data_IF_025385127968
#
_entry.id   IF_025385127968
#
_cell.length_a   1.000
_cell.length_b   1.000
_cell.length_c   1.000
_cell.angle_alpha   90.00
_cell.angle_beta   90.00
_cell.angle_gamma   90.00
#
_symmetry.space_group_name_H-M   'P 1'
#
loop_
_entity.id
_entity.type
_entity.pdbx_description
1 polymer ?
#
# COMPACT_ATOMS: atom_id res chain seq x y z
N UNK A 1 17.64 -0.99 6.60
CA UNK A 1 17.32 -1.89 5.21
C UNK A 1 18.20 -3.33 5.58
N UNK A 2 17.25 -4.40 5.34
CA UNK A 2 17.06 -5.81 5.54
C UNK A 2 17.79 -6.64 4.79
N UNK A 3 18.75 -5.95 3.56
CA UNK A 3 18.76 -6.89 2.61
C UNK A 3 20.31 -7.52 2.78
N UNK A 4 21.34 -6.48 4.03
CA UNK A 4 22.06 -7.12 4.35
C UNK A 4 22.13 -8.72 5.15
N UNK A 5 20.85 -8.98 5.91
CA UNK A 5 20.82 -10.47 6.32
C UNK A 5 20.74 -11.44 5.27
N UNK A 6 19.83 -11.01 4.43
CA UNK A 6 20.22 -12.03 2.92
C UNK A 6 21.67 -12.84 2.65
N UNK A 7 22.66 -12.69 3.01
CA UNK A 7 23.98 -12.01 2.67
C UNK A 7 24.80 -12.98 3.78
N UNK A 8 24.11 -13.81 5.01
CA UNK A 8 24.12 -14.88 6.22
C UNK A 8 23.34 -16.07 6.05
N UNK A 9 22.20 -15.98 4.67
CA UNK A 9 21.44 -16.89 4.42
C UNK A 9 22.22 -17.70 3.38
N UNK A 10 23.25 -17.34 2.77
CA UNK A 10 23.98 -17.95 2.07
C UNK A 10 23.47 -19.10 1.78
N UNK A 11 22.91 -20.22 2.40
CA UNK A 11 22.37 -21.06 2.03
C UNK A 11 20.61 -21.24 1.51
N UNK A 12 20.18 -20.35 1.65
CA UNK A 12 18.90 -19.97 0.93
C UNK A 12 18.91 -20.78 -0.35
N UNK A 13 17.68 -21.23 -1.39
CA UNK A 13 17.46 -21.60 -2.73
C UNK A 13 17.75 -20.19 -3.69
N UNK A 14 18.45 -20.54 -4.22
CA UNK A 14 18.60 -19.07 -5.13
C UNK A 14 17.20 -18.39 -5.53
N UNK A 15 16.15 -19.76 -5.80
CA UNK A 15 14.87 -18.74 -5.92
C UNK A 15 14.23 -17.85 -4.92
N UNK A 16 14.06 -18.28 -3.71
CA UNK A 16 14.02 -17.77 -2.30
C UNK A 16 14.77 -16.21 -2.42
N UNK A 17 15.79 -16.44 -2.52
CA UNK A 17 16.77 -15.21 -2.23
C UNK A 17 16.47 -13.74 -3.61
N UNK A 18 15.87 -14.71 -4.85
CA UNK A 18 15.99 -13.91 -5.64
C UNK A 18 14.41 -13.14 -5.82
N UNK A 19 13.71 -14.01 -4.80
CA UNK A 19 12.12 -13.21 -4.95
C UNK A 19 11.75 -12.51 -3.78
N UNK A 20 13.03 -12.43 -2.57
CA UNK A 20 13.10 -11.50 -1.70
C UNK A 20 13.75 -10.32 -1.84
N UNK A 21 14.45 -10.08 -2.90
CA UNK A 21 15.48 -9.35 -3.49
C UNK A 21 14.14 -8.12 -4.65
N UNK A 22 13.38 -9.61 -5.71
CA UNK A 22 12.65 -8.69 -6.36
C UNK A 22 11.62 -7.68 -5.69
N UNK A 23 10.77 -8.34 -4.42
CA UNK A 23 9.85 -8.04 -4.07
C UNK A 23 10.28 -6.60 -3.20
N UNK A 24 11.48 -6.38 -2.17
CA UNK A 24 12.44 -5.16 -1.82
C UNK A 24 12.38 -3.95 -3.29
N UNK A 25 12.39 -4.62 -4.29
CA UNK A 25 13.19 -3.84 -5.72
C UNK A 25 11.61 -3.21 -5.64
N UNK A 26 10.65 -4.21 -5.60
CA UNK A 26 9.21 -3.34 -6.08
C UNK A 26 8.64 -2.34 -4.94
N UNK A 27 8.77 -2.92 -3.49
CA UNK A 27 8.47 -1.99 -2.63
C UNK A 27 9.49 -0.49 -2.18
N UNK A 28 10.67 -0.70 -2.68
CA UNK A 28 11.11 0.62 -3.25
C UNK A 28 10.68 1.86 -4.39
N UNK A 29 10.64 0.87 -5.30
CA UNK A 29 9.57 1.57 -6.53
C UNK A 29 8.20 2.08 -5.90
N UNK A 30 7.53 0.99 -5.27
CA UNK A 30 6.59 1.48 -4.55
C UNK A 30 6.09 2.86 -3.29
N UNK A 31 7.51 3.25 -3.21
CA UNK A 31 7.17 4.10 -2.14
C UNK A 31 7.40 5.75 -3.14
N UNK A 32 7.88 5.72 -3.93
CA UNK A 32 7.71 6.62 -5.23
C UNK A 32 6.36 7.09 -5.28
N UNK A 33 5.15 5.66 -5.83
CA UNK A 33 4.21 5.68 -6.40
C UNK A 33 3.08 6.38 -5.07
N UNK A 34 3.44 5.89 -4.01
CA UNK A 34 2.29 6.10 -2.54
C UNK A 34 2.75 7.21 -2.32
N UNK A 35 4.39 8.07 -2.29
CA UNK A 35 4.71 9.61 -1.63
C UNK A 35 5.05 8.85 -0.35
N UNK A 36 5.34 7.46 0.10
CA UNK A 36 5.98 7.45 1.59
C UNK A 36 7.22 7.06 2.01
N UNK A 37 7.94 7.42 2.96
CA UNK A 37 9.17 7.13 3.20
C UNK A 37 9.05 5.67 3.34
N UNK A 38 8.26 5.07 3.85
CA UNK A 38 8.52 3.65 4.66
C UNK A 38 7.12 2.92 4.33
N UNK A 39 7.62 1.57 3.49
CA UNK A 39 6.60 0.66 3.13
C UNK A 39 6.92 -1.07 3.75
N UNK A 40 5.72 -1.64 4.09
CA UNK A 40 6.46 -3.10 4.58
C UNK A 40 5.35 -4.06 3.47
N UNK A 41 5.83 -4.91 3.60
CA UNK A 41 5.34 -6.23 3.27
C UNK A 41 4.07 -6.54 4.47
N UNK A 42 2.69 -7.31 4.46
CA UNK A 42 2.55 -8.01 5.89
C UNK A 42 3.41 -9.13 6.04
N UNK A 43 3.89 -9.91 5.25
CA UNK A 43 4.81 -10.91 5.77
C UNK A 43 5.84 -10.22 6.57
N UNK A 44 6.43 -9.05 5.90
CA UNK A 44 7.39 -8.29 7.30
C UNK A 44 6.70 -7.92 8.68
N UNK A 45 5.64 -7.00 8.09
CA UNK A 45 4.94 -6.57 9.38
C UNK A 45 4.81 -7.92 11.09
N UNK A 46 4.55 -8.83 9.77
CA UNK A 46 4.20 -10.04 11.30
C UNK A 46 5.64 -10.58 11.41
N UNK A 47 6.44 -10.67 10.65
CA UNK A 47 7.57 -11.09 11.77
C UNK A 47 8.20 -9.84 13.12
N UNK A 48 7.91 -8.45 12.85
CA UNK A 48 8.67 -7.52 13.65
C UNK A 48 7.35 -7.23 14.61
N UNK A 49 6.21 -7.66 14.38
CA UNK A 49 5.19 -6.91 15.49
C UNK A 49 4.57 -6.43 14.73
N UNK A 50 3.22 -6.04 14.78
CA UNK A 50 2.43 -4.70 14.51
C UNK A 50 1.97 -3.67 15.45
N UNK A 51 2.50 -4.14 16.88
CA UNK A 51 2.80 -2.87 18.14
C UNK A 51 3.92 -2.35 18.25
N UNK A 52 4.66 -2.43 17.56
CA UNK A 52 5.90 -1.61 17.89
C UNK A 52 6.00 -0.13 16.75
N UNK A 53 5.03 -0.29 15.53
CA UNK A 53 5.03 0.62 14.58
C UNK A 53 3.26 1.03 14.34
N UNK A 54 3.12 2.48 14.59
CA UNK A 54 2.09 3.15 13.78
C UNK A 54 1.69 2.38 12.17
N UNK A 55 1.00 1.66 11.50
CA UNK A 55 1.30 1.51 10.14
C UNK A 55 -0.23 1.33 9.97
N UNK A 56 -0.23 1.35 8.33
CA UNK A 56 -2.13 1.72 7.46
C UNK A 56 -1.94 1.23 6.63
N UNK A 57 -3.03 0.14 6.44
CA UNK A 57 -2.69 -0.77 5.62
C UNK A 57 -3.17 0.18 4.28
N UNK A 58 -2.54 0.14 3.28
CA UNK A 58 -2.49 0.80 1.79
C UNK A 58 -3.13 0.42 0.76
N UNK A 59 -2.62 -0.57 0.61
CA UNK A 59 -2.77 -1.54 -0.92
C UNK A 59 -2.99 -3.10 -1.08
N UNK A 60 -3.64 -3.35 -1.90
CA UNK A 60 -3.95 -4.84 -1.99
C UNK A 60 -3.16 -5.36 -3.41
N UNK A 61 -1.88 -5.23 -3.94
CA UNK A 61 -1.26 -5.63 -4.65
C UNK A 61 -0.73 -6.76 -5.44
N UNK A 62 -0.90 -6.49 -6.67
CA UNK A 62 -0.27 -7.99 -7.64
C UNK A 62 0.71 -7.28 -8.59
N UNK A 63 1.59 -8.28 -9.12
CA UNK A 63 2.13 -7.60 -10.02
C UNK A 63 1.39 -8.19 -11.48
N UNK A 64 1.41 -7.60 -12.14
CA UNK A 64 0.74 -8.54 -13.59
C UNK A 64 1.20 -9.42 -13.72
N UNK A 65 0.12 -10.70 -14.43
CA UNK A 65 0.70 -11.80 -15.07
C UNK A 65 1.41 -12.81 -13.54
N UNK A 66 1.33 -12.27 -12.52
CA UNK A 66 1.21 -13.71 -11.34
C UNK A 66 0.40 -13.47 -9.88
N UNK A 67 -0.03 -14.66 -9.99
CA UNK A 67 -1.27 -14.91 -8.97
C UNK A 67 -1.50 -14.74 -7.96
N UNK A 68 -0.30 -14.52 -6.68
CA UNK A 68 -0.04 -13.57 -5.55
C UNK A 68 -0.42 -12.60 -5.55
N UNK A 69 -1.32 -11.95 -4.58
CA UNK A 69 -0.96 -10.21 -4.20
C UNK A 69 -0.26 -10.13 -2.91
N UNK A 70 -0.01 -9.27 -2.51
CA UNK A 70 0.68 -8.60 -1.35
C UNK A 70 -0.09 -7.83 -0.76
N UNK A 71 -0.49 -7.59 0.91
CA UNK A 71 -0.94 -6.70 1.27
C UNK A 71 0.42 -5.41 1.76
N UNK A 72 0.10 -4.66 1.45
CA UNK A 72 1.22 -3.05 1.57
C UNK A 72 0.80 -2.56 2.50
N UNK A 73 1.77 -2.58 3.35
CA UNK A 73 1.50 -1.09 5.05
C UNK A 73 2.53 -0.17 4.57
N UNK A 74 1.93 1.06 4.52
CA UNK A 74 3.18 2.25 5.31
C UNK A 74 2.55 2.17 6.70
N UNK A 75 4.57 2.45 7.15
CA UNK A 75 4.77 2.88 7.80
C UNK A 75 4.75 4.45 8.74
N UNK A 76 3.93 4.76 9.16
CA UNK A 76 3.41 6.12 9.81
C UNK A 76 4.58 6.91 10.65
N UNK A 77 5.52 6.16 11.32
CA UNK A 77 6.52 6.45 12.06
C UNK A 77 7.48 7.27 11.19
N UNK A 78 7.90 6.54 9.91
CA UNK A 78 8.58 7.44 8.95
C UNK A 78 8.49 8.72 8.68
N UNK A 79 7.60 9.30 8.89
CA UNK A 79 6.73 10.35 8.32
C UNK A 79 7.31 11.53 9.81
N UNK A 80 7.36 12.82 9.37
CA UNK A 80 7.83 13.83 10.72
C UNK A 80 6.64 13.56 11.78
N UNK A 81 6.83 13.96 12.52
CA UNK A 81 5.71 13.96 13.81
C UNK A 81 4.41 14.64 13.19
N UNK A 82 4.81 15.54 12.60
CA UNK A 82 2.83 16.27 12.41
C UNK A 82 2.14 15.76 11.33
N UNK A 83 3.46 14.98 10.10
CA UNK A 83 2.70 14.43 9.23
C UNK A 83 1.78 13.08 10.15
N UNK A 84 3.09 12.41 10.57
CA UNK A 84 2.16 11.09 11.13
C UNK A 84 1.01 11.22 12.01
N UNK A 85 1.02 12.18 12.72
CA UNK A 85 -0.02 12.74 13.76
C UNK A 85 -1.39 12.79 13.14
N UNK A 86 -1.45 13.78 11.85
CA UNK A 86 -2.17 14.23 11.17
C UNK A 86 -3.04 12.76 10.48
N UNK A 87 -2.03 12.41 10.36
CA UNK A 87 -2.59 10.74 9.10
C UNK A 87 -3.18 9.68 10.47
N UNK A 88 -2.74 9.71 10.99
CA UNK A 88 -2.93 8.75 12.48
C UNK A 88 -4.95 9.24 12.43
N UNK A 89 -5.38 10.61 12.57
CA UNK A 89 -6.16 11.58 13.07
C UNK A 89 -7.15 10.88 12.04
N UNK A 90 -6.82 10.84 11.00
CA UNK A 90 -7.68 10.14 9.49
C UNK A 90 -7.75 8.39 9.58
N UNK A 91 -6.78 7.62 10.09
CA UNK A 91 -7.19 6.63 10.05
C UNK A 91 -8.27 5.78 9.74
N UNK A 92 -9.18 5.75 10.65
CA UNK A 92 -10.62 5.59 10.76
C UNK A 92 -11.38 5.68 9.35
N UNK A 93 -11.42 7.09 8.57
CA UNK A 93 -11.53 7.65 7.49
C UNK A 93 -11.22 6.73 6.30
N UNK A 94 -9.81 7.03 6.45
CA UNK A 94 -8.95 6.65 5.31
C UNK A 94 -9.67 4.66 5.36
N UNK A 95 -9.31 4.11 6.11
CA UNK A 95 -10.03 2.45 6.72
C UNK A 95 -11.04 2.28 5.51
N UNK A 96 -12.23 2.86 6.16
CA UNK A 96 -13.53 3.36 5.67
C UNK A 96 -13.63 3.59 3.82
N UNK A 97 -12.78 4.64 3.79
CA UNK A 97 -13.11 4.54 1.88
C UNK A 97 -12.18 3.62 1.44
N UNK A 98 -10.87 2.70 2.07
CA UNK A 98 -10.34 1.35 1.19
C UNK A 98 -11.67 0.22 1.52
N UNK A 99 -12.06 0.46 2.19
CA UNK A 99 -13.38 -1.14 2.57
C UNK A 99 -14.40 -0.72 1.61
N UNK A 100 -14.95 0.39 1.04
CA UNK A 100 -15.97 0.85 0.40
C UNK A 100 -15.04 0.38 -1.20
N UNK A 101 -14.04 1.21 -1.41
CA UNK A 101 -13.23 0.57 -2.45
C UNK A 101 -12.98 -0.40 -3.12
N UNK A 102 -12.81 -1.59 -1.94
CA UNK A 102 -12.71 -3.00 -2.19
C UNK A 102 -14.15 -3.61 -2.45
N UNK A 103 -15.02 -2.95 -2.10
CA UNK A 103 -16.35 -3.32 -2.25
C UNK A 103 -17.53 -2.60 -3.40
N UNK A 104 -16.41 -1.89 -4.28
CA UNK A 104 -16.59 -1.34 -5.35
C UNK A 104 -17.88 -0.05 -5.21
N UNK A 105 -17.39 0.48 -3.84
CA UNK A 105 -18.44 1.63 -3.54
C UNK A 105 -17.64 2.95 -4.33
N UNK A 106 -17.05 3.21 -5.00
CA UNK A 106 -16.02 4.06 -5.98
C UNK A 106 -16.32 5.36 -5.23
N UNK A 107 -17.78 5.80 -5.50
CA UNK A 107 -18.16 6.94 -5.08
C UNK A 107 -17.95 7.63 -3.67
N UNK A 108 -18.68 6.66 -3.02
CA UNK A 108 -18.47 6.98 -1.69
C UNK A 108 -17.22 6.61 -1.00
N UNK A 109 -16.26 5.56 -1.44
CA UNK A 109 -14.72 5.74 -0.93
C UNK A 109 -14.00 7.36 -1.80
N UNK A 110 -13.98 8.02 -2.56
CA UNK A 110 -13.93 8.85 -3.40
C UNK A 110 -13.59 10.18 -1.87
N UNK A 111 -15.20 10.29 -1.58
CA UNK A 111 -15.53 11.15 -0.42
C UNK A 111 -14.69 10.82 0.48
N UNK A 112 -14.61 9.61 1.53
CA UNK A 112 -13.74 9.81 2.16
C UNK A 112 -12.34 9.70 2.00
N UNK A 113 -11.66 9.32 0.87
CA UNK A 113 -10.33 9.84 0.45
C UNK A 113 -10.30 11.24 0.15
N UNK A 114 -11.35 12.35 0.12
CA UNK A 114 -11.19 13.60 -0.57
C UNK A 114 -10.83 14.61 0.82
N UNK A 115 -11.82 13.70 1.95
CA UNK A 115 -11.72 14.26 3.53
C UNK A 115 -10.21 13.87 4.01
N UNK A 116 -9.93 12.87 3.75
CA UNK A 116 -8.21 12.70 3.74
C UNK A 116 -7.51 13.78 3.72
N UNK A 117 -7.36 13.30 2.36
CA UNK A 117 -6.28 14.35 1.80
C UNK A 117 -6.37 15.80 2.24
N UNK A 118 -7.84 16.01 2.08
CA UNK A 118 -8.43 17.49 2.28
C UNK A 118 -7.37 18.08 3.73
N UNK A 119 -7.42 17.22 5.00
CA UNK A 119 -6.84 17.42 6.44
C UNK A 119 -5.40 17.35 5.98
N UNK A 120 -4.86 16.31 5.19
CA UNK A 120 -3.43 15.74 5.29
C UNK A 120 -3.07 15.92 3.55
N UNK A 121 -3.06 17.38 3.03
CA UNK A 121 -2.40 17.04 1.71
C UNK A 121 -1.24 16.83 1.57
N UNK A 122 -0.15 15.91 2.42
CA UNK A 122 0.81 15.05 1.73
C UNK A 122 0.76 13.84 1.99
N UNK A 123 -0.60 13.28 2.21
CA UNK A 123 -0.84 12.49 1.90
C UNK A 123 -1.24 11.66 0.61
N UNK A 124 0.23 11.10 -0.11
CA UNK A 124 0.32 11.06 -1.00
C UNK A 124 -0.43 9.36 -2.06
N UNK A 125 -0.91 8.33 -0.69
CA UNK A 125 -1.88 7.66 -1.06
C UNK A 125 -3.73 7.50 -1.09
N UNK A 126 -3.59 9.09 -0.35
CA UNK A 126 -5.43 9.63 -0.45
C UNK A 126 -5.48 9.68 -1.63
N UNK A 127 -4.03 10.73 -2.00
CA UNK A 127 -4.70 11.72 -3.48
C UNK A 127 -4.48 10.18 -4.43
N UNK A 128 -3.83 9.23 -4.36
CA UNK A 128 -3.41 8.11 -5.63
C UNK A 128 -4.82 7.33 -5.42
N UNK A 129 -5.61 7.01 -4.90
CA UNK A 129 -6.73 6.40 -4.43
C UNK A 129 -8.11 7.76 -4.87
N UNK A 130 -7.98 8.89 -4.76
CA UNK A 130 -8.75 9.60 -5.29
C UNK A 130 -8.68 9.57 -6.76
N UNK A 131 -7.51 9.55 -7.64
CA UNK A 131 -7.56 9.29 -9.13
C UNK A 131 -7.67 7.98 -9.42
N UNK A 132 -7.49 7.14 -8.81
CA UNK A 132 -8.21 5.89 -8.73
C UNK A 132 -9.81 5.48 -8.90
N UNK A 133 -9.82 6.22 -7.96
CA UNK A 133 -11.65 6.06 -8.15
C UNK A 133 -12.75 7.24 -9.46
N UNK A 134 -11.65 8.24 -9.78
CA UNK A 134 -12.06 9.38 -10.40
C UNK A 134 -12.23 8.48 -11.77
N UNK A 135 -10.72 7.71 -11.95
CA UNK A 135 -10.64 6.92 -12.99
C UNK A 135 -11.78 5.77 -13.28
N UNK A 136 -11.65 5.07 -12.42
CA UNK A 136 -13.02 3.80 -12.51
C UNK A 136 -14.31 4.33 -12.40
N UNK A 137 -14.66 5.26 -12.20
CA UNK A 137 -16.01 5.78 -11.70
C UNK A 137 -16.37 6.80 -13.72
N UNK A 138 -15.46 7.16 -14.41
CA UNK A 138 -15.26 7.60 -15.41
C UNK A 138 -15.14 6.41 -16.44
N UNK A 139 -14.55 5.50 -16.40
CA UNK A 139 -14.41 4.37 -17.53
C UNK A 139 -14.72 3.88 -16.98
N UNK A 140 -15.61 3.13 -15.87
CA UNK A 140 -16.14 2.22 -15.50
C UNK A 140 -15.61 0.85 -15.28
N UNK A 141 -15.94 -0.32 -14.65
CA UNK A 141 -14.76 -1.20 -14.22
C UNK A 141 -16.06 -2.26 -14.50
N UNK A 142 -15.66 -3.48 -14.38
CA UNK A 142 -16.36 -4.89 -14.93
C UNK A 142 -16.47 -4.94 -13.15
N UNK A 143 -18.08 -5.52 -12.79
CA UNK A 143 -18.13 -5.77 -11.57
C UNK A 143 -17.55 -7.17 -11.13
N UNK A 144 -18.11 -8.19 -11.99
CA UNK A 144 -18.04 -9.83 -12.09
C UNK A 144 -16.65 -10.23 -11.70
N UNK A 145 -15.28 -9.04 -12.35
CA UNK A 145 -13.86 -9.53 -12.11
C UNK A 145 -13.14 -8.38 -11.48
N UNK A 146 -14.33 -7.83 -10.27
CA UNK A 146 -13.30 -7.03 -9.55
C UNK A 146 -13.05 -8.06 -8.28
N UNK A 147 -11.55 -8.04 -8.01
CA UNK A 147 -10.86 -8.18 -7.12
C UNK A 147 -10.55 -7.71 -5.89
N UNK A 148 -10.43 -6.85 -6.66
CA UNK A 148 -9.89 -5.25 -5.11
C UNK A 148 -8.39 -5.21 -5.15
N UNK A 149 -7.79 -5.41 -6.32
CA UNK A 149 -6.38 -5.83 -6.39
C UNK A 149 -5.77 -4.97 -7.27
N UNK A 150 -5.09 -4.06 -7.35
CA UNK A 150 -4.38 -3.33 -8.02
C UNK A 150 -2.89 -3.57 -8.77
N UNK A 151 -3.10 -3.93 -10.02
CA UNK A 151 -2.18 -4.85 -10.60
C UNK A 151 -1.18 -3.78 -11.44
N UNK A 152 -0.15 -4.04 -11.12
CA UNK A 152 1.24 -3.36 -11.23
C UNK A 152 1.74 -3.84 -12.12
N UNK A 153 2.76 -2.90 -13.11
CA UNK A 153 3.57 -3.71 -14.14
C UNK A 153 5.14 -4.08 -13.33
N UNK A 154 5.32 -4.46 -14.16
CA UNK A 154 6.32 -5.89 -13.63
C UNK A 154 8.14 -5.29 -14.40
N UNK A 155 8.34 -3.89 -13.64
CA UNK A 155 9.27 -3.09 -13.97
C UNK A 155 10.07 -3.41 -12.51
#
# INVERSE_FOLDING_TARGET
>A
MILGTLGESGRMEGSVISDAVNLAARLEGLTKLYKTPLLLSEETLLKIGDSIFDTRLIDKGAVKGKENHVMVYEVLNGESPDISDAKISTLPKFKKGFELYQNQQFKNALEFFKTCFEKVPEDGVAELYIERCEKLISSGWDTEKWDGINYMDAK
#
